data_IF_187041281382
#
_entry.id   IF_187041281382
#
_cell.length_a   1.000
_cell.length_b   1.000
_cell.length_c   1.000
_cell.angle_alpha   90.00
_cell.angle_beta   90.00
_cell.angle_gamma   90.00
#
_symmetry.space_group_name_H-M   'P 1'
#
loop_
_entity.id
_entity.type
_entity.pdbx_description
1 polymer ?
#
# COMPACT_ATOMS: atom_id res chain seq x y z
N UNK A 1 15.02 -19.26 15.32
CA UNK A 1 14.22 -18.93 15.08
C UNK A 1 13.54 -17.35 15.49
N UNK A 2 14.49 -16.63 15.92
CA UNK A 2 14.04 -14.95 15.77
C UNK A 2 15.10 -14.64 14.89
N UNK A 3 16.31 -15.09 13.97
CA UNK A 3 16.96 -14.73 13.58
C UNK A 3 16.82 -15.06 11.53
N UNK A 4 16.06 -15.86 12.00
CA UNK A 4 15.34 -16.09 10.35
C UNK A 4 14.33 -14.65 10.07
N UNK A 5 13.35 -14.51 11.49
CA UNK A 5 12.77 -13.07 10.96
C UNK A 5 13.35 -12.15 10.89
N UNK A 6 14.19 -11.76 11.38
CA UNK A 6 15.06 -9.92 10.86
C UNK A 6 15.66 -10.33 9.65
N UNK A 7 16.21 -11.60 9.24
CA UNK A 7 16.52 -11.56 7.87
C UNK A 7 16.13 -10.66 6.47
N UNK A 8 14.81 -10.74 6.65
CA UNK A 8 14.11 -9.71 5.50
C UNK A 8 14.07 -8.24 5.98
N UNK A 9 14.19 -8.10 7.30
CA UNK A 9 14.44 -6.93 7.44
C UNK A 9 15.31 -6.02 7.25
N UNK A 10 16.53 -6.84 7.52
CA UNK A 10 18.14 -6.27 7.36
C UNK A 10 18.40 -6.31 6.43
N UNK A 11 17.75 -7.13 5.31
CA UNK A 11 18.00 -6.62 3.73
C UNK A 11 16.96 -5.61 2.94
N UNK A 12 15.40 -5.06 4.06
CA UNK A 12 14.73 -3.82 3.53
C UNK A 12 15.69 -2.61 3.76
N UNK A 13 16.22 -3.12 5.34
CA UNK A 13 17.14 -1.83 5.58
C UNK A 13 18.60 -1.81 5.40
N UNK A 14 19.18 -2.44 4.69
CA UNK A 14 20.55 -2.26 3.87
C UNK A 14 20.76 -1.57 3.24
N UNK A 15 21.62 -0.33 3.69
CA UNK A 15 22.27 1.13 3.21
C UNK A 15 22.78 0.54 1.52
N UNK A 16 22.83 0.52 0.89
CA UNK A 16 23.84 0.71 -0.62
C UNK A 16 25.16 2.23 -0.04
N UNK A 17 25.83 0.91 -0.51
CA UNK A 17 27.10 2.18 -0.58
C UNK A 17 27.26 3.39 -1.20
N UNK A 18 26.58 3.35 -2.14
CA UNK A 18 25.94 5.32 -2.96
C UNK A 18 24.41 5.56 -2.69
N UNK A 19 24.16 5.89 -1.59
CA UNK A 19 22.76 5.84 -1.86
C UNK A 19 22.00 7.54 -1.57
N UNK A 20 22.03 8.31 -2.56
CA UNK A 20 21.60 9.83 -2.38
C UNK A 20 20.49 10.46 -1.53
N UNK A 21 19.62 8.86 -0.74
CA UNK A 21 18.70 8.98 -0.31
C UNK A 21 18.38 8.95 1.21
N UNK A 22 17.72 10.23 2.12
CA UNK A 22 17.96 9.93 3.59
C UNK A 22 17.44 9.14 4.61
N UNK A 23 17.12 8.15 5.67
CA UNK A 23 16.74 7.24 5.94
C UNK A 23 15.34 7.61 5.99
N UNK A 24 14.38 8.81 6.48
CA UNK A 24 13.34 9.17 6.10
C UNK A 24 12.73 8.75 4.98
N UNK A 25 13.16 8.86 3.65
CA UNK A 25 12.91 8.75 2.47
C UNK A 25 12.96 7.18 1.72
N UNK A 26 13.99 6.30 2.75
CA UNK A 26 13.79 5.12 2.12
C UNK A 26 12.96 4.28 3.29
N UNK A 27 12.21 4.95 4.46
CA UNK A 27 11.12 4.39 5.40
C UNK A 27 9.89 4.55 4.36
N UNK A 28 9.62 5.28 4.00
CA UNK A 28 7.89 5.67 2.93
C UNK A 28 8.38 5.13 1.96
N UNK A 29 9.66 4.82 1.02
CA UNK A 29 9.27 4.75 -0.20
C UNK A 29 9.67 3.16 -0.25
N UNK A 30 9.97 2.36 0.75
CA UNK A 30 10.07 1.01 0.67
C UNK A 30 9.24 0.26 1.80
N UNK A 31 9.45 0.74 3.32
CA UNK A 31 9.04 -0.10 4.71
C UNK A 31 7.58 0.10 4.40
N UNK A 32 7.04 1.70 3.92
CA UNK A 32 5.42 2.04 4.24
C UNK A 32 4.77 1.09 2.98
N UNK A 33 5.59 1.26 1.65
CA UNK A 33 4.97 0.56 0.45
C UNK A 33 4.53 -0.91 0.29
N UNK A 34 6.08 -1.60 1.21
CA UNK A 34 5.37 -3.02 1.38
C UNK A 34 4.54 -3.70 2.70
N UNK A 35 4.34 -2.62 3.47
CA UNK A 35 2.97 -2.81 4.88
C UNK A 35 1.76 -2.66 4.07
N UNK A 36 1.58 -1.61 3.28
CA UNK A 36 0.71 -1.08 2.65
C UNK A 36 0.02 -2.49 1.27
N UNK A 37 1.11 -2.85 0.89
CA UNK A 37 1.14 -3.67 -0.20
C UNK A 37 0.36 -5.13 0.73
N UNK A 38 1.30 -5.56 1.52
CA UNK A 38 0.63 -6.62 2.72
C UNK A 38 -0.73 -6.29 3.04
N UNK A 39 -1.43 -5.29 3.37
CA UNK A 39 -2.58 -5.20 3.80
C UNK A 39 -3.24 -5.45 2.63
N UNK A 40 -3.01 -4.43 1.30
CA UNK A 40 -3.74 -4.92 0.38
C UNK A 40 -3.87 -6.29 -0.11
N UNK A 41 -2.94 -7.28 0.14
CA UNK A 41 -3.11 -8.57 -0.32
C UNK A 41 -4.24 -9.30 0.55
N UNK A 42 -3.89 -9.18 1.99
CA UNK A 42 -4.24 -9.74 2.89
C UNK A 42 -6.16 -9.62 3.25
N UNK A 43 -6.62 -8.09 2.95
CA UNK A 43 -7.78 -7.74 2.47
C UNK A 43 -8.31 -8.19 1.19
N UNK A 44 -7.70 -8.29 -0.14
CA UNK A 44 -8.33 -8.88 -1.16
C UNK A 44 -8.51 -9.93 -1.38
N UNK A 45 -7.45 -11.12 -0.56
CA UNK A 45 -7.95 -12.01 -0.15
C UNK A 45 -9.09 -12.45 0.94
N UNK A 46 -9.11 -11.45 1.83
CA UNK A 46 -10.76 -12.13 2.69
C UNK A 46 -11.53 -11.82 1.78
N UNK A 47 -11.30 -10.97 0.83
CA UNK A 47 -12.73 -10.12 0.36
C UNK A 47 -13.19 -10.83 -1.32
N UNK A 48 -11.92 -11.68 -1.54
CA UNK A 48 -12.22 -12.84 -3.03
C UNK A 48 -12.70 -14.42 -2.54
N UNK A 49 -11.73 -14.94 -1.65
CA UNK A 49 -11.67 -16.17 -0.69
C UNK A 49 -12.20 -16.31 0.52
N UNK A 50 -12.96 -15.42 1.31
CA UNK A 50 -13.92 -15.36 2.26
C UNK A 50 -14.75 -15.21 2.31
N UNK A 51 -16.23 -15.22 3.04
CA UNK A 51 -16.93 -14.60 3.37
C UNK A 51 -16.99 -12.96 3.66
N UNK A 52 -16.86 -11.93 2.82
CA UNK A 52 -16.78 -10.96 3.17
C UNK A 52 -17.47 -10.00 4.41
N UNK A 53 -18.85 -10.34 4.58
CA UNK A 53 -19.96 -10.27 5.17
C UNK A 53 -20.81 -11.19 5.48
N UNK A 54 -21.38 -11.71 7.14
CA UNK A 54 -22.17 -12.32 7.11
C UNK A 54 -23.31 -11.31 7.47
N UNK A 55 -24.51 -12.06 6.84
CA UNK A 55 -25.87 -11.32 6.66
C UNK A 55 -26.23 -12.36 7.64
N UNK A 56 -26.99 -11.88 9.25
CA UNK A 56 -28.14 -12.63 9.50
C UNK A 56 -29.46 -12.77 8.32
N UNK A 57 -29.91 -14.01 8.18
CA UNK A 57 -31.04 -13.82 7.44
C UNK A 57 -31.65 -15.57 8.17
N UNK A 58 -33.38 -14.98 8.68
CA UNK A 58 -34.14 -16.54 8.96
C UNK A 58 -34.39 -17.69 7.85
N UNK A 59 -34.11 -17.62 6.98
CA UNK A 59 -34.31 -18.55 5.64
C UNK A 59 -33.21 -19.35 5.39
N UNK A 60 -33.59 -20.76 4.97
CA UNK A 60 -32.84 -21.81 5.02
C UNK A 60 -31.71 -21.65 4.17
N UNK A 61 -30.74 -22.32 5.18
CA UNK A 61 -28.88 -22.05 5.02
C UNK A 61 -28.23 -22.28 3.27
N UNK A 62 -29.49 -22.54 2.60
CA UNK A 62 -29.15 -22.69 1.09
C UNK A 62 -29.14 -21.40 0.47
N UNK A 63 -29.48 -20.84 0.60
CA UNK A 63 -29.64 -18.99 0.15
C UNK A 63 -28.36 -18.29 0.76
N UNK A 64 -27.88 -18.46 1.72
CA UNK A 64 -26.77 -17.66 3.02
C UNK A 64 -25.93 -16.77 1.63
N UNK A 65 -25.18 -17.70 1.07
CA UNK A 65 -24.34 -17.01 -0.13
C UNK A 65 -24.80 -15.82 -0.70
N UNK A 66 -25.79 -16.29 -1.21
CA UNK A 66 -26.86 -15.37 -1.90
C UNK A 66 -27.03 -13.57 -1.24
N UNK A 67 -27.63 -14.38 0.00
CA UNK A 67 -27.64 -12.97 0.78
C UNK A 67 -27.09 -12.12 1.57
N UNK A 68 -25.50 -12.70 1.56
CA UNK A 68 -24.66 -12.25 2.01
C UNK A 68 -23.22 -11.10 0.78
N UNK A 69 -23.97 -11.87 -0.62
CA UNK A 69 -23.88 -11.42 -1.76
C UNK A 69 -24.78 -9.86 -1.77
N UNK A 70 -25.89 -9.90 -1.43
CA UNK A 70 -26.79 -9.09 -1.65
C UNK A 70 -26.44 -7.50 -1.00
N UNK A 71 -25.99 -8.23 0.53
CA UNK A 71 -25.87 -7.16 1.78
C UNK A 71 -24.48 -6.87 1.44
N UNK A 72 -23.20 -7.42 0.66
CA UNK A 72 -22.43 -6.53 0.27
C UNK A 72 -22.83 -5.30 -0.81
N UNK A 73 -23.54 -5.77 -1.58
CA UNK A 73 -23.42 -4.77 -3.08
C UNK A 73 -24.24 -3.50 -2.27
N UNK A 74 -25.58 -4.10 -1.95
CA UNK A 74 -26.09 -2.87 -1.63
C UNK A 74 -26.29 -2.21 -0.20
N UNK A 75 -25.14 -2.92 0.78
CA UNK A 75 -24.91 -2.46 1.80
C UNK A 75 -25.57 -2.03 3.01
N UNK A 76 -25.18 -2.82 4.18
CA UNK A 76 -26.35 -3.21 5.18
C UNK A 76 -26.35 -0.61 6.21
N UNK A 77 -27.03 -1.07 6.60
CA UNK A 77 -27.58 0.35 7.58
C UNK A 77 -27.49 0.05 8.80
N UNK A 78 -27.03 0.73 9.76
CA UNK A 78 -27.24 0.99 10.73
C UNK A 78 -28.26 1.94 11.79
N UNK A 79 -28.78 1.97 11.94
CA UNK A 79 -29.71 2.14 12.95
C UNK A 79 -29.23 3.18 14.29
N UNK A 80 -29.59 4.04 14.28
CA UNK A 80 -29.26 5.34 15.24
C UNK A 80 -30.00 5.42 16.77
N UNK A 81 -31.51 4.49 16.21
CA UNK A 81 -32.29 4.38 17.27
C UNK A 81 -31.89 3.47 18.60
N UNK A 82 -31.46 3.72 20.03
CA UNK A 82 -31.27 2.75 20.88
C UNK A 82 -32.48 2.15 21.16
N UNK A 83 -33.86 2.32 20.52
CA UNK A 83 -34.97 1.03 21.26
C UNK A 83 -34.40 0.21 20.35
N UNK A 84 -33.97 0.07 19.54
CA UNK A 84 -33.47 -0.42 18.26
C UNK A 84 -32.76 -2.03 18.80
N UNK A 85 -32.09 -1.93 19.88
CA UNK A 85 -31.31 -3.01 20.68
C UNK A 85 -32.41 -4.05 20.97
N UNK A 86 -31.98 -5.13 20.45
CA UNK A 86 -32.04 -6.42 20.52
C UNK A 86 -32.71 -7.74 21.83
N UNK A 87 -33.70 -8.47 21.47
CA UNK A 87 -33.62 -9.59 21.46
C UNK A 87 -32.39 -10.57 21.07
N UNK A 88 -31.63 -10.58 22.12
CA UNK A 88 -30.81 -11.05 22.08
C UNK A 88 -31.05 -12.53 22.59
N UNK A 89 -30.04 -13.41 22.37
CA UNK A 89 -29.69 -15.05 22.01
C UNK A 89 -30.88 -15.83 21.26
N UNK A 90 -30.12 -16.44 20.58
CA UNK A 90 -31.40 -17.07 19.65
C UNK A 90 -31.44 -16.18 18.03
N UNK A 91 -30.46 -16.31 17.20
CA UNK A 91 -31.63 -16.17 15.64
C UNK A 91 -31.78 -15.09 15.75
N UNK A 92 -32.05 -13.87 15.23
CA UNK A 92 -32.38 -12.48 14.73
C UNK A 92 -33.50 -13.15 13.64
N UNK A 93 -34.48 -13.28 13.62
CA UNK A 93 -35.45 -13.63 12.68
C UNK A 93 -35.35 -12.25 12.31
N UNK A 94 -35.11 -12.30 10.64
CA UNK A 94 -34.99 -11.17 10.05
C UNK A 94 -36.60 -10.97 9.57
N UNK A 95 -37.57 -10.88 10.05
CA UNK A 95 -39.15 -10.45 10.15
C UNK A 95 -38.95 -9.50 8.51
N UNK A 96 -39.16 -9.78 7.66
CA UNK A 96 -38.97 -9.40 5.88
C UNK A 96 -40.27 -8.89 6.19
N UNK A 97 -40.40 -7.30 7.50
CA UNK A 97 -41.05 -6.65 7.59
C UNK A 97 -40.42 -5.47 6.87
N UNK A 98 -40.26 -4.96 6.08
CA UNK A 98 -39.18 -3.54 5.31
C UNK A 98 -40.34 -2.27 6.16
N UNK A 99 -39.47 -2.26 7.21
CA UNK A 99 -40.31 -1.12 8.08
C UNK A 99 -39.55 -0.19 7.63
N UNK A 100 -40.45 1.03 7.50
CA UNK A 100 -39.83 2.62 6.81
C UNK A 100 -39.06 3.01 7.95
N UNK A 101 -37.82 2.31 8.14
CA UNK A 101 -37.15 2.93 8.69
C UNK A 101 -36.85 4.71 7.92
N UNK A 102 -36.73 5.79 8.34
CA UNK A 102 -36.97 7.19 7.60
C UNK A 102 -35.54 7.09 6.81
N UNK A 103 -35.36 7.65 6.12
CA UNK A 103 -33.94 7.68 5.14
C UNK A 103 -33.02 8.38 5.89
N UNK A 104 -33.54 9.77 6.50
CA UNK A 104 -32.48 10.37 7.07
C UNK A 104 -31.91 9.54 8.37
N UNK A 105 -32.29 8.37 8.84
CA UNK A 105 -31.56 7.42 9.85
C UNK A 105 -30.72 6.76 9.43
N UNK A 106 -30.77 5.73 8.59
CA UNK A 106 -30.00 4.98 7.06
C UNK A 106 -28.75 5.43 7.02
N UNK A 107 -27.83 4.96 8.07
CA UNK A 107 -26.15 5.12 7.71
C UNK A 107 -25.65 3.71 6.87
N UNK A 108 -25.64 4.09 5.22
CA UNK A 108 -24.89 2.75 4.40
C UNK A 108 -23.83 3.25 4.67
N UNK A 109 -23.20 1.95 5.33
CA UNK A 109 -21.98 1.62 5.40
C UNK A 109 -21.34 0.60 4.14
N UNK A 110 -20.87 1.60 3.14
CA UNK A 110 -20.36 1.01 1.76
C UNK A 110 -18.61 1.36 1.76
N UNK A 111 -17.94 1.66 2.74
CA UNK A 111 -16.43 2.58 2.66
C UNK A 111 -15.54 1.54 2.52
N UNK A 112 -15.88 0.20 3.06
CA UNK A 112 -15.03 -0.98 3.52
C UNK A 112 -14.69 -1.93 1.72
N UNK A 113 -15.38 -1.56 0.89
CA UNK A 113 -15.38 -2.04 -0.17
C UNK A 113 -14.24 -1.39 -1.31
N UNK A 114 -13.72 0.09 -0.41
CA UNK A 114 -12.75 0.66 -1.57
C UNK A 114 -11.38 0.81 -0.63
N UNK A 115 -11.42 -0.26 0.24
CA UNK A 115 -10.34 0.23 1.46
C UNK A 115 -9.25 -0.37 0.89
N UNK A 116 -9.01 -1.64 0.17
CA UNK A 116 -8.18 -2.27 -0.69
C UNK A 116 -7.37 -1.21 -2.13
N UNK A 117 -8.58 -1.10 -2.50
CA UNK A 117 -7.99 0.09 -3.28
C UNK A 117 -7.45 1.61 -3.29
N UNK A 118 -7.70 2.44 -2.56
CA UNK A 118 -7.36 3.52 -1.50
C UNK A 118 -5.78 2.35 -1.01
N UNK A 119 -5.75 1.78 -0.48
CA UNK A 119 -4.09 1.01 -0.47
C UNK A 119 -3.49 1.14 -1.18
N UNK A 120 -4.19 0.32 -1.77
CA UNK A 120 -3.11 0.16 -3.29
C UNK A 120 -2.66 1.78 -4.18
N UNK A 121 -3.73 2.82 -4.14
CA UNK A 121 -3.31 3.90 -4.99
C UNK A 121 -1.92 4.65 -3.78
N UNK A 122 -2.75 4.80 -2.76
CA UNK A 122 -1.60 4.91 -1.41
C UNK A 122 -0.07 4.29 -1.65
N UNK A 123 -0.04 3.00 -1.75
CA UNK A 123 1.08 2.45 -2.10
C UNK A 123 1.85 3.27 -3.21
N UNK A 124 0.68 2.85 -4.34
CA UNK A 124 1.24 3.21 -5.61
C UNK A 124 2.14 4.84 -5.32
N UNK A 125 1.40 5.87 -4.57
CA UNK A 125 1.65 7.05 -4.81
C UNK A 125 2.87 7.43 -3.36
N UNK A 126 3.30 6.41 -2.63
CA UNK A 126 4.77 6.69 -1.88
C UNK A 126 5.69 5.86 -2.78
N UNK A 127 5.43 5.27 -3.59
CA UNK A 127 6.31 4.76 -4.85
C UNK A 127 6.83 5.21 -5.79
N UNK A 128 5.64 6.05 -6.15
CA UNK A 128 5.63 7.22 -7.42
C UNK A 128 7.27 8.05 -7.81
N UNK A 129 7.14 8.96 -6.50
CA UNK A 129 8.58 10.04 -5.90
C UNK A 129 9.72 9.41 -6.44
N UNK A 130 10.04 8.09 -5.93
CA UNK A 130 11.43 7.04 -5.66
C UNK A 130 11.30 7.21 -6.94
N UNK A 131 10.45 6.38 -7.91
CA UNK A 131 10.55 5.60 -9.19
C UNK A 131 10.79 6.92 -10.09
N UNK A 132 10.09 7.61 -9.97
CA UNK A 132 10.76 9.04 -10.70
C UNK A 132 11.74 9.66 -11.00
N UNK A 133 12.32 9.74 -9.77
CA UNK A 133 13.80 9.93 -9.65
C UNK A 133 14.67 9.00 -9.54
N UNK A 134 14.51 7.86 -9.70
CA UNK A 134 15.66 6.99 -10.63
C UNK A 134 15.42 7.22 -11.87
N UNK A 135 14.09 7.29 -12.41
CA UNK A 135 14.09 7.68 -13.84
C UNK A 135 14.94 8.75 -13.97
N UNK A 136 14.80 9.72 -13.73
CA UNK A 136 15.40 11.36 -14.03
C UNK A 136 16.51 11.33 -13.90
N UNK A 137 17.15 10.37 -12.53
CA UNK A 137 18.73 10.70 -12.54
C UNK A 137 19.85 9.22 -12.84
N UNK A 138 18.98 8.15 -13.73
CA UNK A 138 19.77 7.82 -14.37
C UNK A 138 21.11 6.82 -14.44
N UNK A 139 21.30 6.82 -12.80
CA UNK A 139 22.17 5.77 -12.43
C UNK A 139 23.82 7.11 -12.45
N UNK A 140 23.47 8.47 -12.76
CA UNK A 140 24.69 8.87 -12.78
C UNK A 140 25.63 9.19 -11.04
N UNK A 141 24.86 9.21 -10.20
CA UNK A 141 25.52 8.91 -9.01
C UNK A 141 26.43 7.57 -8.52
N UNK A 142 25.96 6.81 -9.44
CA UNK A 142 26.23 5.48 -9.01
C UNK A 142 27.53 5.46 -9.95
N UNK A 143 27.39 5.67 -10.99
CA UNK A 143 28.94 5.96 -12.17
C UNK A 143 29.84 6.81 -11.22
N UNK A 144 29.45 8.27 -10.74
CA UNK A 144 30.50 9.22 -10.50
C UNK A 144 31.27 8.42 -8.65
N UNK A 145 30.32 7.99 -7.92
CA UNK A 145 30.69 7.04 -6.76
C UNK A 145 31.87 6.29 -7.32
N UNK A 146 31.88 4.94 -8.05
CA UNK A 146 32.13 3.98 -8.29
C UNK A 146 33.51 4.17 -8.11
N UNK A 147 34.10 5.18 -9.26
CA UNK A 147 35.06 5.77 -8.68
C UNK A 147 36.22 6.07 -7.54
N UNK A 148 35.25 6.82 -6.51
CA UNK A 148 35.88 6.78 -5.09
C UNK A 148 36.01 6.52 -4.17
N UNK A 149 34.83 5.45 -4.33
CA UNK A 149 35.12 4.18 -3.30
C UNK A 149 35.94 2.77 -3.81
N UNK A 150 37.11 3.17 -4.55
CA UNK A 150 38.21 2.20 -4.50
C UNK A 150 39.10 2.70 -2.92
N UNK A 151 39.51 1.64 -2.47
CA UNK A 151 40.68 1.98 -1.65
C UNK A 151 42.01 2.31 -2.10
N UNK A 152 42.48 2.28 -3.26
CA UNK A 152 43.55 2.97 -3.79
C UNK A 152 43.15 4.28 -4.62
N UNK A 153 43.09 5.19 -4.34
CA UNK A 153 42.69 6.47 -5.27
C UNK A 153 43.59 5.97 -6.50
N UNK A 154 42.43 6.28 -7.65
CA UNK A 154 43.10 5.81 -8.78
C UNK A 154 43.94 6.40 -9.33
N UNK A 155 45.54 6.02 -9.65
CA UNK A 155 46.73 6.92 -9.83
C UNK A 155 46.19 8.70 -10.14
N UNK A 156 46.45 9.26 -9.52
CA UNK A 156 46.71 11.02 -9.66
C UNK A 156 45.51 11.75 -10.25
N UNK A 157 45.00 12.63 -9.87
CA UNK A 157 43.67 13.50 -10.53
C UNK A 157 44.75 14.13 -12.03
N UNK A 158 45.02 13.35 -13.22
CA UNK A 158 45.43 13.68 -14.40
C UNK A 158 44.53 14.66 -15.04
N UNK A 159 45.25 15.32 -15.57
CA UNK A 159 44.91 16.16 -16.92
C UNK A 159 43.64 15.56 -17.68
N UNK A 160 43.71 14.32 -18.20
CA UNK A 160 43.15 13.54 -18.58
C UNK A 160 41.77 13.46 -17.97
N UNK A 161 41.52 13.03 -16.80
CA UNK A 161 40.18 12.77 -16.07
C UNK A 161 39.35 13.81 -15.98
N UNK A 162 39.98 15.33 -15.89
CA UNK A 162 39.84 16.45 -16.13
C UNK A 162 38.86 16.80 -16.94
N UNK A 163 39.25 16.47 -18.59
CA UNK A 163 38.66 16.58 -19.30
C UNK A 163 37.39 15.61 -19.82
N UNK A 164 37.76 14.31 -19.27
CA UNK A 164 36.93 13.67 -19.74
C UNK A 164 35.36 14.07 -19.00
N UNK A 165 35.93 14.45 -17.68
CA UNK A 165 34.76 14.54 -16.47
C UNK A 165 34.19 16.20 -17.57
N UNK A 166 34.85 17.02 -17.73
CA UNK A 166 34.24 18.48 -18.53
C UNK A 166 33.36 18.41 -18.99
N UNK A 167 34.21 17.05 -20.37
CA UNK A 167 33.17 16.62 -21.68
C UNK A 167 31.81 16.09 -21.48
N UNK A 168 31.92 15.22 -20.21
CA UNK A 168 30.53 14.86 -19.74
C UNK A 168 29.62 15.60 -19.21
N UNK A 169 30.25 16.83 -18.49
CA UNK A 169 29.49 17.94 -18.04
C UNK A 169 28.82 18.95 -19.08
N UNK A 170 29.65 18.88 -19.80
CA UNK A 170 29.55 19.92 -21.02
C UNK A 170 28.60 19.14 -21.91
N UNK A 171 28.57 18.32 -22.54
CA UNK A 171 27.17 17.44 -22.93
C UNK A 171 26.04 17.78 -22.81
N UNK A 172 26.02 17.24 -20.80
CA UNK A 172 24.70 17.84 -20.73
C UNK A 172 24.25 19.35 -20.64
N UNK A 173 24.59 20.36 -20.30
CA UNK A 173 24.41 21.39 -20.60
C UNK A 173 24.24 21.82 -21.80
N UNK A 174 23.12 21.42 -22.59
CA UNK A 174 22.60 22.57 -24.35
C UNK A 174 22.41 23.96 -24.27
N UNK A 175 23.00 24.42 -22.90
CA UNK A 175 22.27 25.75 -22.78
C UNK A 175 23.16 26.74 -21.86
N UNK A 176 24.12 26.80 -22.75
CA UNK A 176 25.20 27.93 -22.78
C UNK A 176 25.44 28.64 -24.20
#
# INVERSE_FOLDING_TARGET
>A
MITTLTKPLRELLKTKEVDATNAVWRLHSRATVFTLAFFTILLSARSYFGEPIDCIASIASDYRKSMNNFCWVLGTFISRDPKFTFASWDVIEIGAQMGHIPQHERLYQKYYQWVPFVLAIQAFLFSFPKHLWRFFEGERLQTLCKDLTSVLPPAEWTAQRRADTSAFLAKESPGK
#
